data_IF_767132239787
#
_entry.id   IF_767132239787
#
_cell.length_a   1.000
_cell.length_b   1.000
_cell.length_c   1.000
_cell.angle_alpha   90.00
_cell.angle_beta   90.00
_cell.angle_gamma   90.00
#
_symmetry.space_group_name_H-M   'P 1'
#
loop_
_entity.id
_entity.type
_entity.pdbx_description
1 polymer ?
#
# COMPACT_ATOMS: atom_id res chain seq x y z
N UNK A 1 7.17 4.94 0.70
CA UNK A 1 7.57 3.68 0.12
C UNK A 1 7.75 3.95 -1.36
N UNK A 2 7.39 5.28 -2.48
CA UNK A 2 8.04 5.69 -3.73
C UNK A 2 8.82 6.41 -3.19
N UNK A 3 9.40 6.73 -4.89
CA UNK A 3 10.55 7.88 -4.83
C UNK A 3 9.69 8.83 -5.32
N UNK A 4 10.22 9.93 -4.92
CA UNK A 4 9.73 11.54 -4.46
C UNK A 4 9.45 11.80 -6.39
N UNK A 5 8.50 12.09 -6.58
CA UNK A 5 8.17 12.58 -7.88
C UNK A 5 7.51 11.29 -8.92
N UNK A 6 7.45 10.21 -8.71
CA UNK A 6 7.25 9.06 -9.35
C UNK A 6 5.74 9.27 -9.81
N UNK A 7 5.92 8.25 -11.56
CA UNK A 7 4.79 8.86 -12.01
C UNK A 7 4.38 7.75 -12.69
N UNK A 8 4.50 6.03 -12.15
CA UNK A 8 4.22 5.20 -12.55
C UNK A 8 3.26 4.21 -11.77
N UNK A 9 2.76 3.73 -12.08
CA UNK A 9 2.21 2.58 -11.31
C UNK A 9 2.78 2.13 -10.32
N UNK A 10 2.68 2.02 -9.05
CA UNK A 10 3.83 0.88 -8.32
C UNK A 10 3.55 -0.71 -8.40
N UNK A 11 2.42 -1.17 -8.97
CA UNK A 11 2.33 -2.45 -8.98
C UNK A 11 2.55 -2.91 -10.36
N UNK A 12 2.11 -2.41 -11.58
CA UNK A 12 2.54 -2.57 -12.71
C UNK A 12 3.05 -1.89 -13.85
N UNK A 13 4.15 -0.70 -13.89
CA UNK A 13 4.84 -0.12 -13.60
C UNK A 13 4.43 1.40 -14.72
N UNK A 14 3.41 1.35 -15.28
CA UNK A 14 2.43 1.51 -16.51
C UNK A 14 2.92 3.25 -16.09
N UNK A 15 3.32 4.07 -17.28
CA UNK A 15 3.57 5.34 -17.20
C UNK A 15 2.52 5.97 -18.00
N UNK A 16 2.36 7.67 -17.65
CA UNK A 16 1.74 8.13 -18.63
C UNK A 16 0.05 7.85 -18.57
N UNK A 17 -0.55 7.24 -17.37
CA UNK A 17 -1.35 6.89 -17.10
C UNK A 17 -2.34 7.89 -15.79
N UNK A 18 -3.39 8.00 -15.49
CA UNK A 18 -4.13 8.51 -14.38
C UNK A 18 -3.42 7.37 -13.44
N UNK A 19 -3.27 8.16 -12.48
CA UNK A 19 -2.90 7.34 -11.04
C UNK A 19 -3.74 7.84 -9.27
N UNK A 20 -3.88 7.15 -8.77
CA UNK A 20 -5.13 6.92 -8.16
C UNK A 20 -4.04 6.72 -6.51
N UNK A 21 -4.00 7.95 -5.15
CA UNK A 21 -3.84 7.36 -4.32
C UNK A 21 -3.90 6.18 -3.61
N UNK A 22 -3.40 5.16 -2.48
CA UNK A 22 -3.83 4.04 -2.61
C UNK A 22 -2.99 4.02 -1.13
N UNK A 23 -3.98 3.79 -0.03
CA UNK A 23 -3.79 3.82 1.26
C UNK A 23 -2.91 2.44 1.34
N UNK A 24 -1.99 1.75 2.07
CA UNK A 24 -1.56 0.07 1.81
C UNK A 24 -2.06 -0.30 2.78
N UNK A 25 -2.65 0.07 4.08
CA UNK A 25 -3.59 -0.62 5.38
C UNK A 25 -4.97 0.79 4.97
N UNK A 26 -6.13 0.48 5.05
CA UNK A 26 -7.06 0.78 4.72
C UNK A 26 -8.03 0.58 5.76
N UNK A 27 -9.58 1.09 5.48
CA UNK A 27 -10.57 1.07 6.59
C UNK A 27 -10.14 2.62 7.55
N UNK A 28 -11.29 2.93 7.98
CA UNK A 28 -10.95 4.10 8.74
C UNK A 28 -9.77 4.86 9.70
N UNK A 29 -9.56 3.89 10.46
CA UNK A 29 -8.75 3.79 11.03
C UNK A 29 -6.77 3.62 10.84
N UNK A 30 -6.62 2.22 10.12
CA UNK A 30 -5.73 2.31 9.27
C UNK A 30 -5.16 2.98 8.35
N UNK A 31 -6.25 3.63 7.59
CA UNK A 31 -5.96 4.39 6.80
C UNK A 31 -5.08 5.80 7.01
N UNK A 32 -5.68 6.03 8.00
CA UNK A 32 -5.16 7.55 9.00
C UNK A 32 -3.55 7.20 9.16
N UNK A 33 -3.56 6.11 9.49
CA UNK A 33 -1.87 5.64 9.79
C UNK A 33 -1.37 5.10 8.90
N UNK A 34 -1.87 4.75 8.16
CA UNK A 34 -0.74 4.59 6.79
C UNK A 34 -0.26 6.30 6.20
N UNK A 35 -1.81 7.24 6.01
CA UNK A 35 -0.98 8.63 5.90
C UNK A 35 -0.04 8.96 6.85
N UNK A 36 0.15 8.91 8.01
CA UNK A 36 0.35 9.32 9.15
C UNK A 36 2.48 8.75 8.80
N UNK A 37 2.24 7.42 8.20
CA UNK A 37 3.61 7.10 8.27
C UNK A 37 4.10 6.95 7.00
N UNK A 38 3.43 7.24 5.55
CA UNK A 38 3.88 7.49 4.71
C UNK A 38 3.58 5.87 3.89
N UNK A 39 2.90 5.63 4.54
CA UNK A 39 2.74 4.38 3.92
C UNK A 39 1.66 3.74 3.10
N UNK A 40 1.68 4.29 1.75
CA UNK A 40 1.17 4.76 0.45
C UNK A 40 1.42 4.61 -1.04
N UNK A 41 1.15 4.21 -2.14
CA UNK A 41 1.54 4.30 -3.40
C UNK A 41 0.66 4.51 -3.99
N UNK A 42 0.92 5.12 -5.54
CA UNK A 42 0.14 4.93 -6.49
C UNK A 42 -0.09 4.13 -7.40
N UNK A 43 -1.27 4.01 -7.57
CA UNK A 43 -1.56 2.72 -8.79
C UNK A 43 -2.63 3.37 -9.61
N UNK A 44 -2.50 2.36 -11.17
CA UNK A 44 -3.48 2.89 -11.89
C UNK A 44 -4.79 2.59 -11.44
N UNK A 45 -6.01 2.72 -12.61
CA UNK A 45 -7.85 2.36 -11.99
C UNK A 45 -7.57 0.54 -11.60
N UNK A 46 -6.63 -0.10 -13.05
CA UNK A 46 -6.32 -1.41 -13.01
C UNK A 46 -5.85 -2.17 -11.48
N UNK A 47 -4.71 -1.71 -11.36
CA UNK A 47 -4.40 -1.96 -10.40
C UNK A 47 -4.85 -1.82 -8.51
N UNK A 48 -5.88 -0.65 -9.03
CA UNK A 48 -6.32 0.17 -7.88
C UNK A 48 -7.86 -0.83 -7.73
N UNK A 49 -8.56 -1.04 -8.38
CA UNK A 49 -9.92 -1.01 -8.25
C UNK A 49 -10.77 -2.14 -9.31
N UNK A 50 -9.97 -2.81 -10.28
CA UNK A 50 -10.23 -3.44 -11.34
C UNK A 50 -10.57 -4.64 -10.77
N UNK A 51 -12.27 -5.56 -10.77
CA UNK A 51 -12.55 -6.34 -10.30
C UNK A 51 -11.53 -7.63 -11.13
N UNK A 52 -11.17 -8.55 -9.77
CA UNK A 52 -10.50 -9.92 -9.60
C UNK A 52 -8.57 -8.83 -10.24
N UNK A 53 -9.04 -8.46 -10.54
CA UNK A 53 -7.18 -7.23 -10.80
C UNK A 53 -6.51 -6.37 -9.33
N UNK A 54 -7.40 -5.82 -9.40
CA UNK A 54 -6.98 -4.21 -8.77
C UNK A 54 -7.14 -5.15 -6.95
N UNK A 55 -6.30 -4.12 -6.03
CA UNK A 55 -6.27 -4.19 -4.67
C UNK A 55 -7.82 -4.32 -3.72
N UNK A 56 -8.75 -3.27 -4.89
CA UNK A 56 -10.10 -3.53 -4.10
C UNK A 56 -10.61 -3.78 -4.84
N UNK A 57 -10.62 -4.86 -5.75
CA UNK A 57 -11.87 -5.50 -6.71
C UNK A 57 -11.65 -6.99 -6.55
N UNK A 58 -10.65 -7.40 -4.90
CA UNK A 58 -10.39 -8.93 -4.87
C UNK A 58 -9.04 -9.70 -5.41
N UNK A 59 -8.27 -8.45 -5.45
CA UNK A 59 -6.84 -9.06 -5.80
C UNK A 59 -6.43 -9.22 -4.37
N UNK A 60 -6.53 -10.56 -3.42
CA UNK A 60 -5.57 -10.64 -2.42
C UNK A 60 -4.29 -10.69 -2.40
N UNK A 61 -4.02 -11.48 -3.48
CA UNK A 61 -2.20 -11.80 -3.71
C UNK A 61 -1.66 -10.30 -3.44
N UNK A 62 -2.03 -9.23 -4.22
CA UNK A 62 -1.39 -8.24 -4.45
C UNK A 62 -1.39 -7.21 -2.97
N UNK A 63 -3.11 -7.23 -2.49
CA UNK A 63 -3.21 -6.59 -1.46
C UNK A 63 -2.23 -6.80 -0.33
N UNK A 64 -2.12 -8.10 -0.22
CA UNK A 64 -1.14 -9.05 0.98
C UNK A 64 0.60 -8.66 0.37
N UNK A 65 0.97 -8.65 -0.84
CA UNK A 65 2.21 -8.40 -1.14
C UNK A 65 2.86 -6.85 -0.62
N UNK A 66 1.16 -5.96 -0.74
CA UNK A 66 1.73 -4.58 -0.93
C UNK A 66 1.76 -4.51 0.74
N UNK A 67 1.28 -4.86 1.31
CA UNK A 67 1.45 -4.78 2.96
C UNK A 67 2.46 -5.28 3.62
N UNK A 68 2.94 -6.64 3.09
CA UNK A 68 4.02 -7.11 3.70
C UNK A 68 5.22 -6.58 3.26
N UNK A 69 5.35 -5.91 1.64
CA UNK A 69 6.36 -4.56 1.73
C UNK A 69 6.54 -3.52 2.49
N UNK A 70 5.25 -3.09 2.68
CA UNK A 70 5.13 -1.28 3.86
C UNK A 70 5.28 -2.14 5.30
N UNK A 71 5.58 -3.01 5.72
CA UNK A 71 5.69 -3.32 6.86
C UNK A 71 6.90 -3.94 7.23
N UNK A 72 7.78 -4.34 6.47
CA UNK A 72 9.19 -4.13 5.93
C UNK A 72 9.62 -2.90 6.02
N UNK A 73 9.19 -2.15 5.42
CA UNK A 73 9.26 -0.85 5.64
C UNK A 73 9.61 -0.06 6.84
N UNK A 74 8.61 0.08 7.64
CA UNK A 74 7.80 0.55 8.87
C UNK A 74 8.93 0.11 9.46
N UNK A 75 9.09 -1.60 9.45
CA UNK A 75 10.12 -2.05 10.78
C UNK A 75 11.75 -1.49 10.31
N UNK A 76 12.35 -0.80 9.21
CA UNK A 76 13.51 -0.45 9.14
C UNK A 76 13.48 0.62 9.50
N UNK A 77 12.04 1.47 10.20
CA UNK A 77 13.10 2.45 10.73
C UNK A 77 11.99 2.27 12.39
N UNK A 78 10.93 1.58 12.56
CA UNK A 78 10.21 1.19 13.87
C UNK A 78 10.46 0.01 14.23
N UNK A 79 9.96 -0.63 15.56
CA UNK A 79 9.97 -2.18 15.88
C UNK A 79 8.95 -3.01 15.30
N UNK A 80 9.08 -3.66 15.43
CA UNK A 80 8.22 -5.20 14.99
C UNK A 80 6.94 -4.69 15.88
N UNK A 81 6.99 -4.49 17.54
CA UNK A 81 5.84 -4.05 18.27
C UNK A 81 5.17 -3.22 18.58
N UNK A 82 6.03 -1.96 17.49
CA UNK A 82 5.08 -0.50 16.68
C UNK A 82 4.74 -0.57 15.96
N UNK A 83 5.02 -2.10 15.36
CA UNK A 83 3.83 -1.99 13.89
C UNK A 83 2.74 -2.82 14.42
N UNK A 84 3.09 -3.84 15.42
CA UNK A 84 1.52 -4.62 15.90
C UNK A 84 0.93 -3.58 16.67
N UNK A 85 1.50 -2.31 17.46
CA UNK A 85 0.57 -1.53 18.15
C UNK A 85 -0.21 -0.69 17.38
N UNK A 86 0.46 -0.43 16.14
CA UNK A 86 -0.59 0.63 15.10
C UNK A 86 -1.00 -0.37 14.33
N UNK A 87 -0.85 -1.40 14.36
CA UNK A 87 -1.74 -1.88 12.60
C UNK A 87 -2.43 -3.28 12.78
N UNK A 88 -1.82 -3.94 14.34
CA UNK A 88 -2.83 -5.04 14.55
C UNK A 88 -2.20 -6.52 14.32
N UNK A 89 -2.00 -6.72 13.09
CA UNK A 89 -1.44 -7.86 12.67
C UNK A 89 -0.60 -7.75 11.57
N UNK A 90 0.03 -9.16 11.74
CA UNK A 90 1.78 -8.99 10.99
C UNK A 90 1.49 -9.76 9.58
N UNK A 91 2.15 -9.37 8.58
CA UNK A 91 1.98 -9.63 7.78
C UNK A 91 3.23 -10.10 6.67
N UNK A 92 4.30 -10.44 7.54
CA UNK A 92 5.30 -11.14 7.11
C UNK A 92 5.98 -12.27 8.10
#
# INVERSE_FOLDING_TARGET
>A
MEPKGCRACYACGREGIDLEEHHIFYGTANRRQSEKYGLKVHLCIDCHRRPKVGVHGGNKKLDRALKAQAQRIFEQRHSHEKFMEVFGKNYI
#
